data_IF_619963838031
#
_entry.id   IF_619963838031
#
_cell.length_a   1.000
_cell.length_b   1.000
_cell.length_c   1.000
_cell.angle_alpha   90.00
_cell.angle_beta   90.00
_cell.angle_gamma   90.00
#
_symmetry.space_group_name_H-M   'P 1'
#
loop_
_entity.id
_entity.type
_entity.pdbx_description
1 polymer ?
#
# COMPACT_ATOMS: atom_id res chain seq x y z
N UNK A 1 -20.02 31.05 36.27
CA UNK A 1 -19.68 29.83 35.78
C UNK A 1 -21.19 29.18 34.88
N UNK A 2 -22.45 30.17 35.14
CA UNK A 2 -23.31 29.78 34.18
C UNK A 2 -23.78 30.59 32.76
N UNK A 3 -23.04 31.26 32.48
CA UNK A 3 -23.08 32.44 31.36
C UNK A 3 -22.24 31.83 30.08
N UNK A 4 -21.41 30.58 30.38
CA UNK A 4 -20.81 30.60 29.33
C UNK A 4 -21.22 29.33 28.69
N UNK A 5 -21.96 28.23 29.27
CA UNK A 5 -22.60 27.55 28.67
C UNK A 5 -24.13 27.44 27.62
N UNK A 6 -24.59 28.73 27.96
CA UNK A 6 -25.73 28.99 27.06
C UNK A 6 -24.99 29.70 25.84
N UNK A 7 -23.49 30.22 25.95
CA UNK A 7 -23.35 30.72 24.34
C UNK A 7 -22.66 29.21 23.71
N UNK A 8 -22.51 28.05 24.38
CA UNK A 8 -21.92 27.57 23.74
C UNK A 8 -23.68 26.25 22.76
N UNK A 9 -24.22 26.04 23.95
CA UNK A 9 -25.20 26.10 23.19
C UNK A 9 -26.12 26.58 22.07
N UNK A 10 -26.32 27.76 22.11
CA UNK A 10 -26.92 28.83 21.44
C UNK A 10 -25.53 28.45 19.48
N UNK A 11 -24.68 28.60 19.86
CA UNK A 11 -23.77 28.75 18.60
C UNK A 11 -23.57 27.17 18.10
N UNK A 12 -23.40 26.04 19.21
CA UNK A 12 -23.88 24.70 18.10
C UNK A 12 -25.43 24.28 17.04
N UNK A 13 -26.33 25.27 17.61
CA UNK A 13 -28.28 25.05 17.31
C UNK A 13 -27.83 25.76 15.91
N UNK A 14 -27.04 27.43 16.12
CA UNK A 14 -26.66 27.94 14.69
C UNK A 14 -26.17 27.49 13.66
N UNK A 15 -25.08 26.37 14.10
CA UNK A 15 -24.18 25.39 13.14
C UNK A 15 -24.78 24.79 12.67
N UNK A 16 -25.46 23.97 13.73
CA UNK A 16 -26.53 22.90 12.95
C UNK A 16 -27.86 23.59 11.76
N UNK A 17 -28.77 24.34 11.77
CA UNK A 17 -29.30 24.51 10.83
C UNK A 17 -28.85 25.47 9.76
N UNK A 18 -27.66 25.87 9.40
CA UNK A 18 -27.52 25.88 8.71
C UNK A 18 -26.99 25.45 7.73
N UNK A 19 -25.83 24.02 8.25
CA UNK A 19 -25.85 23.26 7.60
C UNK A 19 -26.83 22.02 6.92
N UNK A 20 -28.12 21.76 7.63
CA UNK A 20 -29.39 21.15 7.09
C UNK A 20 -29.85 22.08 6.14
N UNK A 21 -30.01 23.77 5.82
CA UNK A 21 -30.40 24.55 5.26
C UNK A 21 -29.35 24.38 3.72
N UNK A 22 -27.73 24.64 4.24
CA UNK A 22 -26.75 24.03 2.78
C UNK A 22 -27.28 23.06 2.06
N UNK A 23 -27.41 21.44 2.93
CA UNK A 23 -28.05 20.32 2.47
C UNK A 23 -29.10 20.48 1.61
N UNK A 24 -30.27 21.24 1.81
CA UNK A 24 -31.43 21.47 1.46
C UNK A 24 -31.51 22.28 -0.39
N UNK A 25 -30.63 23.04 -0.21
CA UNK A 25 -30.28 23.65 -1.55
C UNK A 25 -29.68 22.85 -2.77
N UNK A 26 -28.64 21.80 -2.44
CA UNK A 26 -27.63 21.35 -2.96
C UNK A 26 -28.60 19.86 -3.59
N UNK A 27 -29.45 19.84 -3.56
CA UNK A 27 -30.09 18.82 -4.10
C UNK A 27 -31.37 19.19 -5.01
N UNK A 28 -31.43 20.37 -5.77
CA UNK A 28 -32.39 21.11 -6.54
C UNK A 28 -31.97 20.58 -8.07
N UNK A 29 -31.07 19.45 -8.42
CA UNK A 29 -31.02 19.20 -9.50
C UNK A 29 -31.90 17.75 -9.75
N UNK A 30 -32.96 17.92 -9.97
CA UNK A 30 -34.02 16.56 -10.33
C UNK A 30 -33.64 15.31 -10.69
N UNK A 31 -33.12 14.03 -9.71
CA UNK A 31 -32.66 12.93 -9.88
C UNK A 31 -33.92 12.69 -11.29
N UNK A 32 -33.00 12.50 -12.45
CA UNK A 32 -34.45 12.17 -13.40
C UNK A 32 -34.48 11.18 -12.76
N UNK A 33 -35.96 10.69 -12.84
CA UNK A 33 -36.38 9.78 -12.22
C UNK A 33 -36.29 8.44 -13.02
N UNK A 34 -36.33 7.32 -12.76
CA UNK A 34 -36.36 6.14 -13.14
C UNK A 34 -36.30 5.80 -14.71
N UNK A 35 -37.91 6.31 -14.77
CA UNK A 35 -38.44 6.20 -15.82
C UNK A 35 -37.73 7.46 -17.46
N UNK A 36 -37.09 8.52 -16.51
CA UNK A 36 -36.37 9.25 -17.42
C UNK A 36 -35.73 8.90 -18.41
N UNK A 37 -34.97 7.68 -17.58
CA UNK A 37 -33.48 6.72 -18.38
C UNK A 37 -34.09 5.24 -19.16
N UNK A 38 -34.95 4.95 -18.74
CA UNK A 38 -35.64 3.60 -19.71
C UNK A 38 -36.02 4.35 -21.34
N UNK A 39 -36.49 5.79 -21.28
CA UNK A 39 -36.86 6.33 -22.53
C UNK A 39 -36.03 6.86 -23.45
N UNK A 40 -34.11 6.58 -22.95
CA UNK A 40 -33.32 6.92 -23.79
C UNK A 40 -32.99 6.60 -24.64
N UNK A 41 -32.99 6.91 -26.50
CA UNK A 41 -32.48 6.26 -27.40
C UNK A 41 -31.05 6.41 -27.27
N UNK A 42 -30.44 7.49 -26.52
CA UNK A 42 -28.90 7.80 -26.24
C UNK A 42 -28.62 6.98 -24.91
N UNK A 43 -28.75 6.12 -24.59
CA UNK A 43 -28.35 5.98 -23.08
C UNK A 43 -27.13 5.34 -23.64
N UNK A 44 -26.15 5.48 -22.49
CA UNK A 44 -24.45 5.43 -22.77
C UNK A 44 -24.29 4.18 -21.19
N UNK A 45 -24.13 2.62 -21.60
CA UNK A 45 -24.09 1.96 -20.38
C UNK A 45 -22.16 1.56 -20.97
N UNK A 46 -21.71 1.39 -19.61
CA UNK A 46 -20.31 1.44 -19.42
C UNK A 46 -19.13 2.08 -20.22
N UNK A 47 -18.51 2.04 -20.66
CA UNK A 47 -17.41 2.68 -21.28
C UNK A 47 -17.75 2.48 -22.99
N UNK A 48 -17.98 3.99 -23.33
CA UNK A 48 -18.22 3.99 -24.88
C UNK A 48 -20.01 4.49 -25.06
N UNK A 49 -20.11 4.89 -25.82
CA UNK A 49 -21.84 5.01 -26.40
C UNK A 49 -22.00 3.37 -27.09
N UNK A 50 -23.44 3.29 -26.40
CA UNK A 50 -23.99 1.96 -26.50
C UNK A 50 -25.73 2.39 -26.75
N UNK A 51 -26.13 2.28 -28.04
CA UNK A 51 -27.53 1.96 -28.45
C UNK A 51 -28.35 1.27 -28.01
N UNK A 52 -28.16 1.01 -26.79
CA UNK A 52 -29.18 -0.51 -25.92
C UNK A 52 -29.98 0.06 -25.25
N UNK A 53 -31.01 -1.11 -24.94
CA UNK A 53 -31.95 -1.20 -23.97
C UNK A 53 -31.40 -0.91 -22.64
N UNK A 54 -31.81 -0.15 -22.10
CA UNK A 54 -31.42 0.72 -20.72
C UNK A 54 -31.83 -1.06 -19.72
N UNK A 55 -32.80 -1.50 -20.24
CA UNK A 55 -33.13 -2.67 -18.97
C UNK A 55 -32.12 -3.83 -19.57
N UNK A 56 -31.30 -4.12 -20.66
CA UNK A 56 -30.12 -5.10 -21.21
C UNK A 56 -29.81 -5.29 -19.90
N UNK A 57 -29.44 -6.70 -19.02
CA UNK A 57 -28.50 -6.69 -18.16
C UNK A 57 -27.38 -7.89 -18.54
N UNK A 58 -25.96 -7.19 -18.54
CA UNK A 58 -25.57 -8.03 -19.26
C UNK A 58 -24.49 -8.86 -17.68
N UNK A 59 -24.99 -9.05 -16.56
CA UNK A 59 -23.97 -9.37 -16.18
C UNK A 59 -24.82 -10.53 -15.65
N UNK A 60 -24.01 -11.84 -15.93
CA UNK A 60 -24.43 -13.08 -15.51
C UNK A 60 -25.28 -13.11 -14.10
N UNK A 61 -26.07 -13.85 -14.47
CA UNK A 61 -27.03 -14.41 -13.12
C UNK A 61 -26.24 -15.80 -12.56
N UNK A 62 -25.79 -15.25 -10.87
CA UNK A 62 -24.83 -16.60 -10.81
C UNK A 62 -25.85 -17.15 -9.14
N UNK A 63 -25.84 -18.85 -9.15
CA UNK A 63 -26.83 -19.99 -8.79
C UNK A 63 -25.25 -20.48 -8.05
N UNK A 64 -26.17 -21.08 -6.79
CA UNK A 64 -24.90 -22.46 -6.42
C UNK A 64 -24.57 -23.15 -6.98
N UNK A 65 -23.69 -24.22 -7.17
CA UNK A 65 -23.22 -24.96 -7.67
C UNK A 65 -22.85 -26.40 -6.94
N UNK A 66 -23.92 -26.79 -6.46
CA UNK A 66 -23.71 -28.34 -4.93
C UNK A 66 -23.16 -29.51 -5.20
N UNK A 67 -22.86 -30.09 -6.66
CA UNK A 67 -23.07 -30.66 -7.76
C UNK A 67 -21.08 -30.86 -8.27
N UNK A 68 -20.84 -30.04 -8.07
CA UNK A 68 -19.10 -30.03 -8.71
C UNK A 68 -18.59 -29.84 -7.64
N UNK A 69 -17.67 -30.49 -7.18
CA UNK A 69 -16.05 -30.04 -6.49
C UNK A 69 -14.86 -29.79 -7.32
N UNK A 70 -14.89 -28.43 -6.58
CA UNK A 70 -13.79 -27.42 -7.80
C UNK A 70 -13.65 -26.06 -6.20
N UNK A 71 -12.57 -25.91 -6.87
CA UNK A 71 -12.26 -24.26 -5.88
C UNK A 71 -13.01 -23.61 -6.42
N UNK A 72 -13.87 -22.80 -5.32
CA UNK A 72 -15.29 -22.07 -4.69
C UNK A 72 -14.75 -20.94 -4.47
N UNK A 73 -13.57 -20.92 -4.19
CA UNK A 73 -12.58 -19.27 -3.67
C UNK A 73 -12.29 -18.30 -4.86
N UNK A 74 -11.86 -18.96 -6.18
CA UNK A 74 -11.76 -18.47 -7.38
C UNK A 74 -12.84 -17.30 -7.75
N UNK A 75 -12.16 -16.25 -7.92
CA UNK A 75 -12.92 -15.27 -8.72
C UNK A 75 -14.25 -14.58 -7.72
N UNK A 76 -13.56 -14.79 -6.46
CA UNK A 76 -14.38 -14.19 -5.28
C UNK A 76 -14.06 -13.47 -4.32
N UNK A 77 -14.94 -12.40 -4.13
CA UNK A 77 -14.30 -11.44 -3.26
C UNK A 77 -13.90 -11.61 -1.96
N UNK A 78 -12.41 -11.11 -1.79
CA UNK A 78 -11.45 -11.12 -0.83
C UNK A 78 -11.07 -10.24 -0.21
N UNK A 79 -10.82 -10.17 1.33
CA UNK A 79 -10.84 -8.85 1.98
C UNK A 79 -9.96 -9.27 2.95
N UNK A 80 -8.71 -8.18 3.25
CA UNK A 80 -7.95 -8.11 4.30
C UNK A 80 -7.47 -7.52 5.36
N UNK A 81 -6.83 -7.73 6.33
CA UNK A 81 -6.41 -6.33 7.62
C UNK A 81 -5.65 -5.35 6.96
N UNK A 82 -4.67 -5.76 6.05
CA UNK A 82 -4.15 -4.55 5.84
C UNK A 82 -3.61 -4.87 4.14
N UNK A 83 -2.86 -4.13 3.42
CA UNK A 83 -2.17 -4.17 2.03
C UNK A 83 -0.72 -3.23 2.05
N UNK A 84 0.11 -3.60 1.79
CA UNK A 84 1.29 -3.59 1.80
C UNK A 84 1.08 -1.76 0.34
N UNK A 85 0.57 -2.06 -0.55
CA UNK A 85 0.37 -1.17 -1.67
C UNK A 85 -0.97 -1.64 -2.18
N UNK A 86 -1.69 -0.80 -2.84
CA UNK A 86 -3.06 -1.07 -3.70
C UNK A 86 -2.99 -1.47 -4.54
N UNK A 87 -1.79 -1.81 -4.98
CA UNK A 87 -1.30 -2.88 -6.36
C UNK A 87 -0.87 -4.20 -5.74
N UNK A 88 -1.06 -4.01 -4.36
CA UNK A 88 -1.38 -5.97 -3.88
C UNK A 88 -2.36 -6.10 -2.53
N UNK A 89 -3.27 -6.11 -3.35
CA UNK A 89 -5.08 -6.18 -2.78
C UNK A 89 -5.05 -7.59 -2.56
N UNK A 90 -6.12 -7.81 -1.35
CA UNK A 90 -6.63 -9.45 -1.09
C UNK A 90 -7.55 -10.14 -2.28
N UNK A 91 -7.87 -9.54 -3.64
CA UNK A 91 -8.50 -10.03 -4.36
C UNK A 91 -7.77 -10.13 -5.44
N UNK A 92 -6.12 -10.51 -5.30
CA UNK A 92 -5.21 -11.07 -6.18
C UNK A 92 -4.78 -12.84 -5.85
N UNK A 93 -5.50 -12.53 -4.54
CA UNK A 93 -5.32 -13.79 -3.66
C UNK A 93 -6.23 -14.78 -4.51
N UNK A 94 -7.40 -14.19 -5.32
CA UNK A 94 -8.36 -15.54 -5.22
C UNK A 94 -9.18 -15.22 -7.27
N UNK A 95 -7.90 -14.78 -7.99
CA UNK A 95 -8.11 -14.33 -9.21
C UNK A 95 -8.13 -15.48 -9.82
N UNK A 96 -7.10 -16.91 -9.80
CA UNK A 96 -6.82 -17.91 -10.08
C UNK A 96 -5.50 -18.24 -11.03
N UNK A 97 -4.70 -16.93 -10.43
CA UNK A 97 -3.04 -16.82 -11.07
C UNK A 97 -2.03 -17.32 -10.28
N UNK A 98 -1.72 -18.19 -10.07
CA UNK A 98 -0.83 -18.51 -9.26
C UNK A 98 1.24 -18.21 -10.10
N UNK A 99 1.24 -17.46 -8.88
CA UNK A 99 3.00 -16.95 -9.17
C UNK A 99 3.63 -17.26 -8.20
N UNK A 100 5.11 -17.82 -8.24
CA UNK A 100 6.30 -17.85 -7.33
C UNK A 100 7.39 -16.56 -7.58
N UNK A 101 6.83 -15.84 -8.49
CA UNK A 101 7.78 -14.61 -8.56
C UNK A 101 7.78 -13.43 -7.16
N UNK A 102 8.08 -12.77 -6.87
CA UNK A 102 7.93 -11.71 -5.32
C UNK A 102 8.11 -10.68 -6.34
N UNK A 103 6.82 -9.44 -5.56
CA UNK A 103 7.12 -7.99 -6.45
C UNK A 103 8.57 -7.67 -6.32
N UNK A 104 8.73 -6.50 -7.44
CA UNK A 104 10.20 -5.90 -7.27
C UNK A 104 8.99 -4.51 -7.15
N UNK A 105 9.68 -4.10 -6.27
CA UNK A 105 9.86 -2.34 -5.55
C UNK A 105 10.74 -1.90 -4.81
N UNK A 106 10.36 -0.60 -4.67
CA UNK A 106 11.51 0.03 -4.26
C UNK A 106 10.32 1.01 -3.03
N UNK A 107 10.78 0.86 -1.64
CA UNK A 107 10.53 1.45 -0.54
C UNK A 107 11.52 2.46 -0.15
N UNK A 108 11.09 3.65 0.57
CA UNK A 108 11.97 4.60 1.90
C UNK A 108 11.11 4.32 2.77
N UNK A 109 11.90 4.42 3.75
CA UNK A 109 11.96 4.17 5.53
C UNK A 109 12.49 5.40 6.55
N UNK A 110 12.10 5.32 7.09
CA UNK A 110 12.42 6.74 8.95
C UNK A 110 12.85 5.20 9.62
N UNK A 111 13.46 5.91 10.50
CA UNK A 111 13.39 5.93 12.15
C UNK A 111 11.48 5.67 12.41
N UNK A 112 11.04 6.75 12.48
CA UNK A 112 9.06 6.26 12.58
C UNK A 112 8.43 5.48 11.09
N UNK A 113 8.88 4.42 10.87
CA UNK A 113 7.86 4.07 9.86
C UNK A 113 8.60 4.12 8.20
N UNK A 114 7.81 3.70 7.19
CA UNK A 114 7.56 3.83 5.93
C UNK A 114 7.10 4.85 5.17
N UNK A 115 7.49 5.41 4.68
CA UNK A 115 7.26 6.57 3.75
C UNK A 115 5.86 6.50 2.61
N UNK A 116 5.15 6.96 3.25
CA UNK A 116 3.92 7.08 1.99
C UNK A 116 4.22 6.71 0.72
N UNK A 117 3.70 5.52 -0.25
CA UNK A 117 4.24 5.34 -1.75
C UNK A 117 4.82 6.29 -2.44
N UNK A 118 3.58 7.52 -2.50
CA UNK A 118 3.39 8.89 -3.83
C UNK A 118 5.09 9.29 -3.34
N UNK A 119 5.49 9.28 -2.27
CA UNK A 119 6.80 10.68 -1.52
C UNK A 119 8.03 9.53 -1.97
N UNK A 120 7.81 8.14 -1.99
CA UNK A 120 9.14 7.39 -1.74
C UNK A 120 10.32 7.62 -3.02
N UNK A 121 9.64 8.02 -4.24
CA UNK A 121 10.24 8.77 -5.47
C UNK A 121 10.77 9.73 -5.35
N UNK A 122 10.17 10.88 -4.65
CA UNK A 122 10.51 11.94 -4.43
C UNK A 122 11.88 12.93 -3.98
N UNK A 123 12.99 11.80 -3.78
CA UNK A 123 14.40 12.13 -3.83
C UNK A 123 14.97 11.33 -5.02
N UNK A 124 14.42 10.85 -6.05
CA UNK A 124 15.32 10.17 -7.31
C UNK A 124 14.13 10.24 -8.59
N UNK A 125 13.59 11.54 -8.53
CA UNK A 125 12.33 11.90 -9.28
C UNK A 125 13.14 12.79 -10.58
N UNK A 126 14.38 13.18 -10.13
CA UNK A 126 14.72 14.38 -11.01
C UNK A 126 13.87 15.45 -10.85
N UNK A 127 13.10 15.77 -9.71
CA UNK A 127 12.31 16.71 -9.99
C UNK A 127 12.57 18.05 -9.12
N UNK A 128 12.77 19.47 -9.27
CA UNK A 128 13.22 20.23 -8.55
C UNK A 128 11.96 20.42 -7.45
N UNK A 129 11.00 19.94 -7.59
CA UNK A 129 9.52 20.49 -6.39
C UNK A 129 9.54 19.20 -5.31
N UNK A 130 10.22 18.00 -5.89
CA UNK A 130 9.68 17.00 -4.69
C UNK A 130 11.23 17.00 -3.80
N UNK A 131 10.15 16.69 -2.60
CA UNK A 131 11.47 16.67 -1.23
C UNK A 131 10.70 15.84 -0.23
N UNK A 132 11.54 14.79 0.39
CA UNK A 132 11.04 14.57 1.29
C UNK A 132 12.03 15.31 2.78
N UNK A 133 11.10 15.12 3.83
CA UNK A 133 11.71 15.93 5.42
C UNK A 133 11.98 14.85 6.31
N UNK A 134 12.74 15.09 7.09
CA UNK A 134 13.97 13.78 7.60
C UNK A 134 13.27 15.15 9.34
N UNK A 135 12.91 14.46 10.14
CA UNK A 135 13.06 15.09 11.76
C UNK A 135 15.02 15.60 11.94
N UNK A 136 15.31 16.54 12.80
CA UNK A 136 16.88 16.23 13.40
C UNK A 136 17.28 15.53 14.37
N UNK A 137 18.15 15.72 14.53
CA UNK A 137 19.04 14.81 15.50
C UNK A 137 19.28 13.50 14.78
N UNK A 138 19.99 12.63 15.18
CA UNK A 138 20.36 11.46 15.05
C UNK A 138 18.99 10.63 14.58
N UNK A 139 19.06 10.93 12.64
CA UNK A 139 18.12 10.18 12.13
C UNK A 139 18.75 9.51 10.83
N UNK A 140 17.65 8.92 9.96
CA UNK A 140 18.12 8.08 8.35
C UNK A 140 16.73 7.71 7.49
N UNK A 141 17.71 7.70 6.54
CA UNK A 141 16.43 7.51 5.32
C UNK A 141 17.06 6.07 5.18
N UNK A 142 15.74 5.15 4.63
CA UNK A 142 16.54 3.77 3.91
C UNK A 142 16.09 3.35 3.13
N UNK A 143 16.40 3.48 1.66
CA UNK A 143 16.09 2.90 0.57
C UNK A 143 16.26 1.18 0.30
N UNK A 144 14.94 0.85 0.25
CA UNK A 144 14.92 -1.20 0.00
C UNK A 144 14.66 -0.81 -1.62
N UNK A 145 15.06 -2.03 -1.91
CA UNK A 145 14.82 -2.76 -3.07
C UNK A 145 14.50 -3.59 -3.28
N UNK A 146 13.21 -3.88 -2.83
CA UNK A 146 12.77 -5.09 -2.81
C UNK A 146 12.35 -6.17 -3.63
N UNK A 147 13.45 -7.33 -3.92
CA UNK A 147 13.99 -8.79 -4.73
C UNK A 147 14.31 -8.09 -5.72
N UNK A 148 15.33 -6.72 -5.74
CA UNK A 148 16.52 -6.40 -6.62
C UNK A 148 17.82 -6.09 -5.70
N UNK A 149 18.73 -5.50 -6.29
CA UNK A 149 20.02 -5.23 -5.88
C UNK A 149 20.51 -4.21 -6.90
N UNK A 150 20.89 -3.15 -6.37
CA UNK A 150 22.12 -2.55 -7.38
C UNK A 150 23.62 -2.31 -6.88
N UNK A 151 24.28 -2.26 -7.35
CA UNK A 151 25.80 -1.52 -7.26
C UNK A 151 25.47 -0.16 -8.04
N UNK A 152 26.45 0.82 -6.63
CA UNK A 152 26.54 2.36 -6.78
C UNK A 152 27.93 2.59 -6.04
N UNK A 153 28.79 3.40 -6.71
CA UNK A 153 29.89 3.79 -6.50
C UNK A 153 29.93 5.28 -5.78
N UNK A 154 28.29 5.73 -6.17
CA UNK A 154 28.32 7.30 -4.93
C UNK A 154 26.90 7.75 -4.72
N UNK A 155 26.77 8.72 -4.03
CA UNK A 155 25.86 9.37 -3.59
C UNK A 155 25.34 10.64 -4.20
N UNK A 156 24.70 11.41 -4.78
CA UNK A 156 24.80 12.44 -4.71
C UNK A 156 23.56 13.17 -3.80
N UNK A 157 23.84 13.85 -3.17
CA UNK A 157 22.69 14.95 -1.92
C UNK A 157 22.60 16.01 -2.35
N UNK A 158 21.35 16.16 -2.56
CA UNK A 158 20.98 17.92 -2.57
C UNK A 158 19.64 18.09 -1.93
N UNK A 159 19.63 18.97 -1.15
CA UNK A 159 18.57 19.54 -0.56
C UNK A 159 19.05 21.03 0.50
N UNK A 160 18.40 20.97 2.08
CA UNK A 160 18.71 21.73 2.96
C UNK A 160 18.86 21.02 4.20
N UNK A 161 19.63 21.72 5.17
CA UNK A 161 19.58 21.15 6.64
C UNK A 161 18.94 22.51 7.37
N UNK A 162 17.90 22.70 8.43
CA UNK A 162 17.38 23.29 9.36
C UNK A 162 18.26 23.38 10.46
N UNK A 163 18.29 23.94 11.02
CA UNK A 163 19.27 23.86 12.09
C UNK A 163 19.49 24.98 13.45
N UNK A 164 19.27 24.68 14.54
CA UNK A 164 19.43 25.74 16.20
C UNK A 164 20.57 26.72 16.01
N UNK A 165 20.93 27.69 15.63
CA UNK A 165 22.19 28.19 15.65
C UNK A 165 22.68 28.39 17.03
N UNK A 166 21.70 28.39 17.99
CA UNK A 166 21.96 28.11 19.62
C UNK A 166 22.22 26.79 20.22
N UNK A 167 21.92 26.02 19.91
CA UNK A 167 22.77 24.32 19.46
C UNK A 167 23.98 24.04 19.19
N UNK A 168 23.93 24.14 17.80
CA UNK A 168 24.89 23.59 16.76
C UNK A 168 26.11 24.55 16.40
N UNK A 169 26.95 23.61 17.31
CA UNK A 169 28.44 23.92 17.29
C UNK A 169 29.44 23.67 16.41
N UNK A 170 28.64 23.03 15.32
CA UNK A 170 29.56 22.59 14.15
C UNK A 170 30.03 20.94 14.38
N UNK A 171 30.07 20.43 13.70
CA UNK A 171 30.19 18.98 13.64
C UNK A 171 29.31 18.29 12.99
N UNK A 172 29.22 17.94 11.69
CA UNK A 172 28.48 16.56 11.02
C UNK A 172 29.06 15.31 10.70
N UNK A 173 28.61 14.07 10.51
CA UNK A 173 28.65 13.20 9.59
C UNK A 173 27.26 12.31 8.82
N UNK A 174 27.29 12.87 7.76
CA UNK A 174 26.39 11.52 6.67
C UNK A 174 27.16 10.38 6.13
N UNK A 175 26.58 9.52 6.58
CA UNK A 175 27.01 7.74 6.36
C UNK A 175 26.38 7.08 6.13
N UNK A 176 27.16 6.68 4.44
CA UNK A 176 26.15 5.53 3.83
C UNK A 176 26.73 4.00 4.43
N UNK A 177 25.55 3.70 3.92
CA UNK A 177 25.61 1.94 4.25
C UNK A 177 24.68 0.81 3.80
N UNK A 178 25.53 -0.47 3.07
CA UNK A 178 24.79 -0.76 2.34
C UNK A 178 24.38 -2.62 3.31
N UNK A 179 23.42 -2.84 2.60
CA UNK A 179 23.48 -4.11 3.08
C UNK A 179 22.32 -5.27 2.27
N UNK A 180 22.34 -6.23 2.36
CA UNK A 180 21.64 -7.89 1.91
C UNK A 180 20.70 -8.11 2.55
N UNK A 181 20.38 -8.02 3.39
CA UNK A 181 19.53 -8.53 4.68
C UNK A 181 19.19 -7.85 5.51
N UNK A 182 19.28 -6.24 5.82
CA UNK A 182 18.77 -5.47 6.10
C UNK A 182 19.01 -5.46 7.86
N UNK A 183 20.07 -6.28 8.18
CA UNK A 183 20.52 -6.59 9.38
C UNK A 183 21.65 -6.38 9.49
N UNK A 184 22.61 -6.94 8.81
CA UNK A 184 24.10 -6.50 8.50
C UNK A 184 24.41 -5.57 8.16
N UNK A 185 25.19 -4.28 8.53
CA UNK A 185 24.90 -3.24 7.92
C UNK A 185 26.94 -2.77 7.55
N UNK A 186 27.59 -2.63 6.41
CA UNK A 186 28.19 -2.42 5.87
C UNK A 186 28.59 -0.99 5.57
N UNK A 187 29.64 -0.11 6.19
CA UNK A 187 29.86 1.55 5.94
C UNK A 187 30.42 1.41 4.55
N UNK A 188 29.47 2.08 3.71
CA UNK A 188 30.31 2.17 2.45
C UNK A 188 30.79 3.27 1.99
N UNK A 189 30.25 4.75 2.34
CA UNK A 189 30.95 6.03 2.20
C UNK A 189 30.69 7.07 3.52
N UNK A 190 31.65 8.18 3.75
CA UNK A 190 31.13 9.02 4.09
C UNK A 190 31.60 10.43 3.99
N UNK A 191 30.67 10.97 4.52
CA UNK A 191 31.00 12.58 4.29
C UNK A 191 31.04 13.36 6.20
N UNK A 192 32.14 13.64 6.44
CA UNK A 192 32.67 14.74 7.61
C UNK A 192 33.07 15.81 7.97
N UNK A 193 32.47 16.64 8.56
CA UNK A 193 33.28 18.01 9.09
C UNK A 193 33.34 18.42 10.45
N UNK A 194 34.16 18.67 10.66
CA UNK A 194 33.77 20.36 12.25
C UNK A 194 33.02 21.48 11.79
N UNK A 195 32.97 21.85 11.14
CA UNK A 195 31.91 22.53 10.79
C UNK A 195 30.44 22.51 10.43
N UNK A 196 29.68 23.27 10.14
CA UNK A 196 28.07 22.97 9.68
C UNK A 196 28.59 22.03 8.29
N UNK A 197 27.55 21.25 7.78
CA UNK A 197 27.68 20.93 6.70
C UNK A 197 26.91 21.67 5.32
N UNK A 198 27.31 22.15 3.81
CA UNK A 198 26.79 22.47 3.47
C UNK A 198 27.38 23.89 2.98
N UNK A 199 26.64 24.83 2.22
CA UNK A 199 26.28 26.53 1.97
C UNK A 199 25.31 27.26 3.02
N UNK A 200 25.85 28.27 3.20
CA UNK A 200 25.33 29.26 4.83
C UNK A 200 24.23 30.16 3.07
N UNK A 201 23.17 30.36 3.96
CA UNK A 201 22.25 30.94 2.52
C UNK A 201 21.58 32.25 3.31
N UNK A 202 21.17 33.15 2.96
CA UNK A 202 20.93 34.10 3.49
C UNK A 202 19.55 34.21 3.61
N UNK A 203 18.72 33.81 5.01
CA UNK A 203 17.41 33.24 4.97
C UNK A 203 17.38 32.52 6.26
N UNK A 204 16.48 32.62 7.29
CA UNK A 204 15.37 31.49 7.97
C UNK A 204 14.14 31.06 7.39
N UNK A 205 13.39 30.04 7.99
CA UNK A 205 12.75 29.52 7.43
C UNK A 205 11.79 29.66 8.99
N UNK A 206 10.38 29.35 8.98
CA UNK A 206 9.80 29.24 9.89
C UNK A 206 9.23 27.55 10.21
N UNK A 207 9.33 27.39 11.55
CA UNK A 207 9.52 26.23 12.11
C UNK A 207 8.66 25.85 12.94
N UNK A 208 7.63 24.97 13.34
CA UNK A 208 6.87 25.01 14.56
C UNK A 208 7.83 24.47 15.75
N UNK A 209 7.36 25.03 16.31
CA UNK A 209 8.23 24.86 18.10
C UNK A 209 7.11 24.94 19.53
N UNK A 210 6.68 23.54 19.71
CA UNK A 210 5.88 23.09 20.63
C UNK A 210 6.20 24.13 21.92
N UNK A 211 7.75 24.49 22.00
CA UNK A 211 7.57 25.51 23.70
C UNK A 211 7.10 27.08 23.81
N UNK A 212 6.75 27.61 22.12
CA UNK A 212 6.35 28.90 22.24
C UNK A 212 4.60 28.89 22.27
N UNK A 213 4.52 30.10 23.02
CA UNK A 213 3.03 30.81 22.58
C UNK A 213 2.29 30.96 21.29
N UNK A 214 3.38 31.08 20.38
CA UNK A 214 2.74 31.25 18.83
C UNK A 214 3.30 29.94 18.18
N UNK A 215 3.70 28.89 18.74
CA UNK A 215 3.80 27.72 18.28
C UNK A 215 4.51 27.28 17.15
N UNK A 216 5.10 29.04 16.77
CA UNK A 216 6.04 29.03 15.65
C UNK A 216 7.56 29.92 16.06
N UNK A 217 8.62 29.26 15.35
CA UNK A 217 10.13 29.84 15.79
C UNK A 217 10.59 29.96 14.12
N UNK A 218 11.93 30.93 14.06
CA UNK A 218 12.30 31.26 12.57
C UNK A 218 13.81 30.28 12.93
N UNK A 219 14.62 29.43 12.22
CA UNK A 219 15.40 28.76 12.45
C UNK A 219 16.48 29.06 10.64
N UNK A 220 17.91 29.32 10.62
CA UNK A 220 18.48 29.64 10.17
C UNK A 220 18.87 27.95 9.21
N UNK A 221 19.19 28.18 7.56
CA UNK A 221 19.37 27.33 6.83
C UNK A 221 20.89 27.27 6.39
N UNK A 222 20.93 26.02 5.98
CA UNK A 222 22.24 25.63 5.06
C UNK A 222 21.76 24.45 3.68
N UNK A 223 22.06 25.33 2.23
CA UNK A 223 21.75 24.39 1.30
C UNK A 223 23.56 23.34 0.79
N UNK A 224 22.50 22.15 0.97
CA UNK A 224 23.61 21.10 0.77
C UNK A 224 23.71 20.74 -0.65
N UNK A 225 24.90 20.34 -1.25
CA UNK A 225 24.74 19.58 -2.51
C UNK A 225 26.51 18.81 -2.09
N UNK A 226 26.03 17.89 -1.94
CA UNK A 226 27.26 16.91 -1.40
C UNK A 226 27.48 15.75 -2.61
N UNK A 227 28.80 15.26 -2.75
CA UNK A 227 28.64 13.81 -3.15
C UNK A 227 29.83 12.75 -2.06
N UNK A 228 29.02 11.75 -2.33
CA UNK A 228 29.97 10.78 -1.48
C UNK A 228 30.06 9.46 -2.31
N UNK A 229 31.82 9.52 -2.10
CA UNK A 229 32.35 7.95 -3.09
C UNK A 229 32.64 7.29 -2.04
N UNK A 230 31.85 5.88 -2.92
CA UNK A 230 31.99 4.60 -1.83
C UNK A 230 33.08 4.25 -1.99
N UNK A 231 33.53 3.51 -1.51
CA UNK A 231 35.08 3.23 -1.01
C UNK A 231 34.39 0.60 -1.57
N UNK A 232 33.10 0.61 -1.79
CA UNK A 232 32.47 -0.59 -2.48
C UNK A 232 31.51 -0.48 -3.49
N UNK A 233 31.85 -1.27 -4.82
CA UNK A 233 31.22 -1.24 -5.77
C UNK A 233 30.10 -2.77 -5.86
N UNK A 234 30.12 -3.13 -4.80
CA UNK A 234 28.61 -3.99 -4.12
C UNK A 234 27.08 -3.84 -4.87
N UNK A 235 26.32 -4.89 -5.48
CA UNK A 235 24.94 -4.54 -5.34
C UNK A 235 24.61 -4.88 -3.85
N UNK A 236 23.71 -4.18 -3.29
CA UNK A 236 22.73 -3.77 -2.24
C UNK A 236 21.61 -3.87 -2.68
N UNK A 237 20.70 -4.36 -1.77
CA UNK A 237 19.45 -4.25 -2.12
C UNK A 237 19.04 -3.30 -0.74
N UNK A 238 19.71 -2.95 0.22
CA UNK A 238 19.09 -1.79 0.73
C UNK A 238 20.52 -1.00 0.98
N UNK A 239 19.90 1.00 1.03
CA UNK A 239 20.96 1.71 1.26
C UNK A 239 20.30 2.23 2.05
N UNK A 240 21.19 2.70 3.08
CA UNK A 240 20.91 3.74 4.60
C UNK A 240 22.13 3.97 4.36
N UNK A 241 21.07 6.27 4.88
CA UNK A 241 22.03 6.91 4.81
C UNK A 241 21.94 7.88 6.48
N UNK A 242 22.88 7.54 7.18
CA UNK A 242 22.38 7.84 8.13
C UNK A 242 22.99 9.20 8.59
N UNK A 243 22.06 10.38 9.68
CA UNK A 243 22.44 11.66 9.27
C UNK A 243 22.97 12.20 11.13
N UNK A 244 23.44 12.73 10.97
CA UNK A 244 23.94 12.73 12.36
C UNK A 244 24.65 14.75 12.18
N UNK A 245 24.09 15.35 13.37
CA UNK A 245 24.43 16.52 13.71
C UNK A 245 23.84 17.22 14.63
N UNK A 246 24.55 17.94 15.68
CA UNK A 246 23.68 18.23 16.87
C UNK A 246 23.10 19.65 16.71
N UNK A 247 21.54 19.58 17.07
CA UNK A 247 21.19 20.80 16.69
C UNK A 247 20.39 21.21 15.56
N UNK A 248 20.19 19.89 14.40
CA UNK A 248 19.89 19.88 12.97
C UNK A 248 17.81 19.90 13.82
N UNK A 249 17.28 20.26 13.23
CA UNK A 249 15.77 20.11 13.43
C UNK A 249 15.22 19.54 12.13
N UNK A 250 15.40 20.06 11.07
CA UNK A 250 15.11 19.07 9.60
C UNK A 250 15.98 18.86 8.88
N UNK A 251 16.53 18.10 8.33
CA UNK A 251 16.99 17.73 6.72
C UNK A 251 16.12 17.58 5.76
N UNK A 252 15.86 18.21 4.77
CA UNK A 252 15.22 18.26 3.74
C UNK A 252 15.86 18.47 1.93
N UNK A 253 15.55 16.84 1.66
CA UNK A 253 16.14 16.72 0.24
C UNK A 253 15.25 16.62 -0.66
N UNK A 254 15.85 17.18 -1.78
CA UNK A 254 15.38 17.53 -3.14
C UNK A 254 15.60 15.78 -4.08
N UNK A 255 17.10 15.84 -3.83
CA UNK A 255 17.61 14.76 -4.74
C UNK A 255 18.54 13.90 -3.59
N UNK A 256 18.63 12.45 -4.10
CA UNK A 256 19.43 11.55 -3.33
C UNK A 256 20.09 10.48 -4.41
N UNK A 257 20.67 10.85 -5.81
CA UNK A 257 21.13 10.46 -6.77
C UNK A 257 22.38 9.34 -6.29
N UNK A 258 22.16 8.09 -6.77
CA UNK A 258 22.99 6.92 -6.87
C UNK A 258 23.59 7.02 -8.00
N UNK A 259 25.14 6.46 -8.35
CA UNK A 259 25.45 6.84 -9.28
C UNK A 259 26.82 5.94 -9.40
N UNK A 260 26.96 5.19 -10.85
CA UNK A 260 28.26 4.34 -10.62
C UNK A 260 29.85 5.26 -10.25
N UNK A 261 30.47 4.64 -10.58
CA UNK A 261 31.90 4.97 -10.37
C UNK A 261 32.03 5.89 -11.06
N UNK A 262 31.72 5.99 -12.61
CA UNK A 262 32.32 7.24 -13.94
C UNK A 262 31.30 7.89 -13.38
N UNK A 263 30.33 8.17 -12.88
CA UNK A 263 29.35 9.26 -12.92
C UNK A 263 27.55 9.06 -13.25
N UNK A 264 27.57 7.63 -14.04
CA UNK A 264 26.63 7.68 -14.92
C UNK A 264 24.99 7.23 -13.63
N UNK A 265 24.22 7.96 -13.96
CA UNK A 265 23.14 7.58 -12.85
C UNK A 265 22.44 6.32 -12.67
N UNK A 266 22.72 5.54 -11.30
CA UNK A 266 22.02 4.21 -11.11
C UNK A 266 20.60 4.31 -10.82
N UNK A 267 19.25 4.02 -11.35
CA UNK A 267 18.33 3.84 -11.39
C UNK A 267 18.18 2.98 -10.78
N UNK A 268 17.40 3.45 -9.13
CA UNK A 268 16.99 2.75 -8.11
C UNK A 268 15.04 2.27 -8.20
N UNK A 269 14.40 2.91 -9.43
CA UNK A 269 13.34 2.37 -9.27
C UNK A 269 13.21 1.16 -9.96
N UNK A 270 13.09 -0.08 -10.18
CA UNK A 270 12.29 -1.13 -11.05
C UNK A 270 11.36 -0.67 -12.25
N UNK A 271 11.85 -1.58 -12.96
CA UNK A 271 10.52 -0.76 -14.03
C UNK A 271 9.41 -2.02 -13.01
N UNK A 272 8.57 -1.32 -12.63
CA UNK A 272 7.38 -1.87 -11.77
C UNK A 272 6.84 -3.31 -11.51
N UNK A 273 7.57 -4.08 -11.21
CA UNK A 273 6.71 -5.63 -11.39
C UNK A 273 5.76 -5.83 -10.38
N UNK A 274 4.51 -6.18 -10.43
CA UNK A 274 3.14 -6.21 -9.50
C UNK A 274 3.04 -7.77 -10.33
N UNK A 275 2.93 -8.68 -9.44
CA UNK A 275 2.62 -9.79 -9.82
C UNK A 275 1.18 -9.96 -9.19
N UNK A 276 0.90 -11.04 -9.29
CA UNK A 276 -1.07 -11.26 -8.96
C UNK A 276 -0.67 -11.76 -7.49
N UNK A 277 -0.33 -11.25 -6.54
CA UNK A 277 -0.20 -11.50 -5.27
C UNK A 277 -0.91 -10.36 -4.23
N UNK A 278 -1.31 -10.82 -3.19
CA UNK A 278 -1.58 -10.16 -1.66
C UNK A 278 -0.63 -10.32 -1.13
N UNK A 279 0.05 -9.05 -0.33
CA UNK A 279 0.77 -8.53 0.29
C UNK A 279 0.91 -7.99 1.70
N UNK A 280 0.59 -8.26 2.69
CA UNK A 280 0.48 -7.75 3.52
C UNK A 280 1.16 -6.35 4.51
N UNK A 281 0.63 -5.18 4.95
CA UNK A 281 1.61 -3.71 5.36
C UNK A 281 2.57 -4.34 6.44
N UNK A 282 2.33 -5.29 7.31
CA UNK A 282 2.87 -5.86 8.05
C UNK A 282 3.78 -6.97 7.95
N UNK A 283 4.27 -7.94 8.71
CA UNK A 283 4.33 -8.59 9.88
C UNK A 283 3.99 -9.22 10.97
N UNK A 284 3.27 -9.02 11.35
CA UNK A 284 2.33 -9.04 12.87
C UNK A 284 1.02 -9.96 12.30
N UNK A 285 0.26 -10.25 13.72
CA UNK A 285 -0.63 -10.93 12.96
C UNK A 285 -1.62 -9.89 11.55
N UNK A 286 -2.21 -10.76 11.15
CA UNK A 286 -2.65 -10.09 9.70
C UNK A 286 -3.53 -11.35 9.46
N UNK A 287 -4.56 -11.00 8.25
CA UNK A 287 -5.83 -12.00 8.10
C UNK A 287 -6.52 -11.93 6.51
N UNK A 288 -6.77 -12.69 5.96
CA UNK A 288 -7.32 -12.52 4.81
C UNK A 288 -8.05 -13.39 4.77
N UNK A 289 -9.73 -12.76 4.68
CA UNK A 289 -10.47 -13.86 4.28
C UNK A 289 -10.93 -13.91 2.25
N UNK A 290 -11.98 -14.45 2.36
CA UNK A 290 -12.94 -14.90 0.94
C UNK A 290 -14.46 -14.90 1.66
N UNK A 291 -15.17 -14.21 0.75
CA UNK A 291 -16.35 -14.70 0.69
C UNK A 291 -16.87 -15.59 -0.50
N UNK A 292 -17.18 -16.43 -0.25
CA UNK A 292 -18.06 -17.81 -1.49
C UNK A 292 -19.25 -17.14 -1.70
N UNK A 293 -20.13 -16.28 -1.47
CA UNK A 293 -20.89 -15.61 -2.25
C UNK A 293 -22.18 -16.32 -1.79
N UNK A 294 -21.80 -17.41 -1.02
CA UNK A 294 -23.15 -18.58 -0.73
C UNK A 294 -22.85 -19.69 0.65
N UNK A 295 -23.25 -19.76 1.68
CA UNK A 295 -23.60 -21.05 2.33
C UNK A 295 -22.59 -22.43 1.67
N UNK A 296 -21.27 -22.64 1.55
CA UNK A 296 -20.70 -23.81 0.54
C UNK A 296 -20.17 -24.95 1.60
N UNK A 297 -20.21 -26.28 1.15
CA UNK A 297 -19.30 -27.26 1.63
C UNK A 297 -17.98 -27.61 1.11
N UNK A 298 -17.14 -27.41 1.96
CA UNK A 298 -15.79 -27.96 1.77
C UNK A 298 -14.87 -28.56 2.70
N UNK A 299 -13.82 -28.87 2.42
CA UNK A 299 -12.78 -29.81 3.43
C UNK A 299 -11.45 -29.79 3.44
N UNK A 300 -11.40 -28.90 2.53
CA UNK A 300 -9.59 -28.68 2.01
C UNK A 300 -9.63 -27.33 1.62
N UNK A 301 -8.34 -26.66 2.01
CA UNK A 301 -7.99 -24.97 1.51
C UNK A 301 -6.32 -25.17 1.00
N UNK A 302 -6.02 -24.85 0.22
CA UNK A 302 -4.88 -24.93 -0.99
C UNK A 302 -4.31 -22.94 -0.52
N UNK A 303 -3.43 -23.17 0.05
CA UNK A 303 -2.48 -21.68 0.24
C UNK A 303 -0.97 -22.18 -0.74
N UNK A 304 -1.30 -20.66 -1.70
CA UNK A 304 0.12 -20.53 -2.74
C UNK A 304 0.69 -19.62 -2.04
N UNK A 305 1.84 -19.67 -1.45
CA UNK A 305 3.10 -18.47 -0.58
C UNK A 305 3.88 -18.45 -1.57
N UNK A 306 4.58 -17.28 -1.33
CA UNK A 306 5.65 -16.38 -1.69
C UNK A 306 6.34 -16.11 -0.45
N UNK A 307 5.75 -15.66 0.45
CA UNK A 307 6.15 -15.86 1.82
C UNK A 307 5.50 -15.93 2.95
N UNK A 308 5.73 -17.38 3.31
CA UNK A 308 4.42 -17.72 4.35
C UNK A 308 4.34 -17.46 5.20
N UNK A 309 3.17 -17.65 6.44
CA UNK A 309 3.01 -18.06 7.29
C UNK A 309 3.13 -19.56 8.18
N UNK A 310 4.48 -19.39 9.43
CA UNK A 310 4.59 -20.41 9.64
C UNK A 310 3.91 -20.86 11.28
N UNK A 311 2.77 -19.54 11.42
CA UNK A 311 2.02 -19.56 12.41
C UNK A 311 0.60 -19.00 12.22
N UNK A 312 -0.76 -19.76 12.28
CA UNK A 312 -1.89 -19.33 11.89
C UNK A 312 -2.91 -20.25 11.77
N UNK A 313 -3.86 -19.94 11.72
CA UNK A 313 -4.89 -20.69 11.37
C UNK A 313 -5.59 -20.32 9.99
N UNK A 314 -6.41 -21.65 9.74
CA UNK A 314 -8.02 -21.52 9.12
C UNK A 314 -9.14 -21.57 9.63
N UNK A 315 -10.28 -20.26 9.31
CA UNK A 315 -10.91 -19.83 10.45
C UNK A 315 -12.18 -19.89 9.35
N UNK A 316 -13.23 -20.49 9.44
CA UNK A 316 -14.75 -20.27 9.21
C UNK A 316 -15.74 -19.44 9.86
N UNK A 317 -16.83 -18.62 9.05
CA UNK A 317 -17.81 -17.97 9.50
C UNK A 317 -18.81 -17.77 8.72
N UNK A 318 -20.27 -17.86 9.27
CA UNK A 318 -21.33 -17.37 8.04
C UNK A 318 -21.69 -16.12 8.09
N UNK A 319 -21.18 -15.17 9.13
CA UNK A 319 -21.31 -13.30 9.06
C UNK A 319 -20.05 -12.66 8.89
N UNK A 320 -18.71 -13.43 8.55
CA UNK A 320 -17.66 -12.23 8.92
C UNK A 320 -17.32 -11.64 9.78
N UNK A 321 -17.97 -12.10 11.24
CA UNK A 321 -17.81 -11.49 12.31
C UNK A 321 -17.37 -12.67 13.66
N UNK A 322 -18.36 -13.39 13.54
CA UNK A 322 -17.60 -14.29 14.75
C UNK A 322 -16.88 -15.69 13.69
N UNK A 323 -15.87 -16.10 13.91
CA UNK A 323 -14.69 -16.71 13.49
C UNK A 323 -14.62 -17.97 14.15
N UNK A 324 -14.71 -18.98 13.89
CA UNK A 324 -14.47 -20.35 14.49
C UNK A 324 -13.06 -21.70 13.78
N UNK A 325 -12.26 -21.82 14.51
CA UNK A 325 -10.92 -22.76 14.01
C UNK A 325 -11.56 -23.92 13.51
N UNK A 326 -10.74 -24.16 11.82
CA UNK A 326 -11.30 -24.96 11.33
C UNK A 326 -9.78 -26.01 10.75
N UNK A 327 -8.86 -25.16 10.94
CA UNK A 327 -7.31 -25.75 11.34
C UNK A 327 -6.02 -25.18 11.60
N UNK A 328 -5.41 -25.49 12.20
CA UNK A 328 -3.94 -25.05 12.16
C UNK A 328 -3.24 -24.90 10.70
N UNK A 329 -2.56 -23.52 10.31
CA UNK A 329 -1.68 -23.50 9.30
C UNK A 329 -0.39 -24.56 9.55
N UNK A 330 0.23 -25.76 8.64
CA UNK A 330 1.12 -26.33 8.70
C UNK A 330 2.58 -25.56 8.94
N UNK A 331 3.29 -25.92 9.67
CA UNK A 331 4.44 -25.35 9.97
C UNK A 331 5.50 -25.89 9.19
N UNK A 332 6.94 -25.30 8.83
CA UNK A 332 7.71 -25.93 7.69
C UNK A 332 8.42 -24.56 6.77
N UNK A 333 8.64 -25.00 5.71
CA UNK A 333 9.45 -24.14 4.34
C UNK A 333 9.09 -24.31 3.29
N UNK A 334 7.89 -25.60 3.10
CA UNK A 334 7.09 -25.56 1.84
C UNK A 334 6.37 -24.56 1.63
N UNK A 335 6.37 -23.74 0.69
CA UNK A 335 5.56 -22.68 -0.13
C UNK A 335 3.85 -23.12 -1.03
N UNK A 336 3.71 -24.61 -0.72
CA UNK A 336 2.23 -24.82 -0.76
C UNK A 336 1.50 -25.42 0.15
N UNK A 337 1.22 -25.13 1.27
CA UNK A 337 -0.03 -25.97 2.12
C UNK A 337 -1.28 -26.74 1.67
N UNK A 338 -1.18 -27.43 1.18
CA UNK A 338 -2.90 -28.32 1.10
C UNK A 338 -3.34 -28.58 2.80
N UNK A 339 -3.94 -27.94 3.07
CA UNK A 339 -4.80 -27.94 4.59
C UNK A 339 -5.62 -28.49 4.51
N UNK A 340 -6.04 -30.21 5.37
CA UNK A 340 -7.43 -30.97 5.15
C UNK A 340 -7.79 -29.93 7.07
N UNK A 341 -9.37 -29.53 6.18
CA UNK A 341 -9.94 -29.27 7.57
C UNK A 341 -10.60 -30.30 8.42
N UNK A 342 -10.91 -29.65 9.95
CA UNK A 342 -11.18 -30.80 10.75
C UNK A 342 -12.89 -31.01 10.37
N UNK A 343 -13.20 -32.01 9.54
CA UNK A 343 -14.09 -32.92 8.57
C UNK A 343 -14.34 -31.15 7.69
N UNK A 344 -15.58 -31.72 7.42
CA UNK A 344 -16.70 -30.60 6.04
C UNK A 344 -16.85 -29.23 6.98
N UNK A 345 -16.75 -28.51 6.40
CA UNK A 345 -17.06 -27.39 7.25
C UNK A 345 -18.66 -26.64 5.88
N UNK A 346 -19.43 -26.51 6.36
CA UNK A 346 -20.58 -25.39 5.85
C UNK A 346 -20.25 -23.92 5.97
N UNK A 347 -19.62 -23.04 5.72
CA UNK A 347 -20.01 -21.31 5.75
C UNK A 347 -19.47 -20.92 4.77
N UNK A 348 -19.78 -19.96 4.90
CA UNK A 348 -19.86 -18.47 3.49
C UNK A 348 -18.57 -18.11 3.41
N UNK A 349 -18.08 -17.61 4.79
CA UNK A 349 -16.61 -17.20 4.76
C UNK A 349 -15.29 -18.40 5.30
N UNK A 350 -14.53 -17.81 4.66
CA UNK A 350 -12.91 -18.36 4.99
C UNK A 350 -11.72 -17.53 5.03
N UNK A 351 -11.20 -17.95 6.21
CA UNK A 351 -10.45 -16.57 6.93
C UNK A 351 -8.99 -17.60 7.20
N UNK A 352 -7.57 -16.78 6.34
CA UNK A 352 -6.32 -17.53 6.98
C UNK A 352 -5.93 -16.42 7.53
N UNK A 353 -5.97 -17.07 9.01
CA UNK A 353 -5.27 -16.04 10.05
C UNK A 353 -4.02 -16.15 10.14
N UNK A 354 -2.96 -15.52 10.08
CA UNK A 354 -1.35 -15.29 10.51
C UNK A 354 -0.83 -14.38 11.37
N UNK A 355 0.06 -15.15 11.99
CA UNK A 355 0.86 -14.67 13.44
C UNK A 355 2.46 -14.90 13.25
N UNK A 356 2.75 -15.69 12.67
CA UNK A 356 4.46 -15.22 12.37
C UNK A 356 4.68 -15.88 11.27
N UNK A 357 5.48 -14.86 10.08
CA UNK A 357 5.68 -14.78 9.21
C UNK A 357 7.77 -15.70 9.39
N UNK A 358 7.53 -16.30 8.24
CA UNK A 358 8.66 -17.08 7.79
C UNK A 358 10.01 -16.75 8.06
N UNK A 359 9.31 -15.25 7.46
CA UNK A 359 11.21 -14.53 7.46
C UNK A 359 11.56 -13.42 8.44
N UNK A 360 10.50 -13.08 9.27
CA UNK A 360 10.29 -12.01 9.99
C UNK A 360 9.61 -11.05 9.03
N UNK A 361 9.23 -10.88 7.90
CA UNK A 361 8.66 -9.76 7.33
C UNK A 361 7.38 -10.10 6.70
N UNK A 362 6.83 -9.29 5.75
CA UNK A 362 5.42 -9.33 5.39
C UNK A 362 5.08 -10.86 4.48
N UNK A 363 3.23 -10.90 4.92
CA UNK A 363 3.06 -11.94 4.63
C UNK A 363 2.85 -11.91 2.93
N UNK A 364 3.15 -13.05 1.72
CA UNK A 364 3.01 -12.62 0.41
C UNK A 364 2.78 -14.18 0.25
N UNK A 365 1.00 -13.99 -0.68
CA UNK A 365 0.15 -15.20 -0.73
C UNK A 365 0.03 -14.87 -2.27
N UNK A 366 -0.14 -15.78 -2.94
CA UNK A 366 -0.20 -15.69 -4.65
C UNK A 366 -1.87 -16.22 -4.45
N UNK A 367 -2.42 -17.61 -3.86
CA UNK A 367 -3.37 -17.66 -4.21
C UNK A 367 -3.93 -18.06 -3.11
N UNK A 368 -4.74 -17.94 -2.81
CA UNK A 368 -5.99 -18.94 -1.79
C UNK A 368 -7.17 -20.12 -2.61
N UNK A 369 -7.13 -21.31 -2.51
CA UNK A 369 -8.13 -22.10 -3.25
C UNK A 369 -8.78 -22.62 -1.70
N UNK A 370 -10.45 -22.87 -2.28
CA UNK A 370 -11.03 -23.46 -1.46
C UNK A 370 -11.89 -24.54 -1.68
N UNK A 371 -11.34 -25.71 -1.25
CA UNK A 371 -12.02 -27.28 -2.57
C UNK A 371 -13.26 -27.73 -1.81
N UNK A 372 -13.91 -27.92 -2.22
CA UNK A 372 -15.43 -27.80 -2.65
C UNK A 372 -16.76 -28.00 -3.14
N UNK A 373 -17.72 -27.74 -2.54
CA UNK A 373 -19.04 -27.55 -3.86
C UNK A 373 -20.38 -26.41 -3.26
N UNK A 374 -21.23 -26.09 -4.04
CA UNK A 374 -22.03 -25.02 -3.32
C UNK A 374 -21.24 -23.32 -3.35
N UNK A 375 -20.27 -23.36 -4.31
CA UNK A 375 -19.77 -22.05 -4.99
C UNK A 375 -20.33 -21.16 -5.54
N UNK A 376 -20.85 -20.12 -5.97
CA UNK A 376 -21.43 -19.78 -7.37
C UNK A 376 -20.56 -19.77 -8.91
N UNK A 377 -21.83 -20.25 -9.76
CA UNK A 377 -21.41 -20.20 -10.97
C UNK A 377 -22.24 -19.74 -11.79
N UNK A 378 -21.75 -19.07 -12.66
CA UNK A 378 -22.75 -18.05 -14.27
C UNK A 378 -23.65 -19.32 -14.41
N UNK A 379 -24.86 -18.37 -14.40
CA UNK A 379 -26.00 -19.41 -15.30
C UNK A 379 -25.82 -19.37 -16.49
N UNK A 380 -25.98 -20.17 -17.54
CA UNK A 380 -26.27 -19.82 -18.82
C UNK A 380 -27.31 -18.98 -19.47
N UNK A 381 -27.06 -18.10 -20.11
CA UNK A 381 -27.90 -17.33 -20.57
C UNK A 381 -28.62 -17.59 -21.19
N UNK A 382 -30.26 -17.76 -21.07
CA UNK A 382 -30.73 -18.29 -22.28
C UNK A 382 -30.77 -17.76 -23.46
N UNK A 383 -29.96 -18.35 -24.14
CA UNK A 383 -30.04 -17.51 -25.73
C UNK A 383 -31.67 -16.67 -26.34
N UNK A 384 -31.66 -15.65 -26.46
CA UNK A 384 -32.59 -14.92 -26.94
C UNK A 384 -33.00 -15.69 -28.43
N UNK A 385 -34.35 -16.51 -27.98
CA UNK A 385 -34.63 -17.50 -28.91
C UNK A 385 -34.52 -16.58 -30.59
N UNK A 386 -33.53 -16.49 -31.41
CA UNK A 386 -33.09 -16.36 -32.66
C UNK A 386 -34.55 -15.35 -33.23
N UNK A 387 -34.32 -14.17 -33.23
CA UNK A 387 -35.44 -13.68 -33.51
C UNK A 387 -35.16 -12.99 -35.36
N UNK A 388 -35.84 -14.20 -36.31
CA UNK A 388 -35.26 -14.00 -37.78
C UNK A 388 -35.74 -12.77 -38.00
N UNK A 389 -34.73 -12.17 -37.94
CA UNK A 389 -34.83 -10.53 -38.17
C UNK A 389 -34.36 -11.08 -40.18
N UNK A 390 -35.18 -10.03 -40.71
CA UNK A 390 -34.49 -10.13 -41.96
C UNK A 390 -34.01 -8.75 -41.66
N UNK A 391 -32.63 -9.08 -42.68
CA UNK A 391 -31.46 -8.37 -42.39
C UNK A 391 -32.06 -7.29 -43.59
N UNK A 392 -32.78 -6.19 -43.80
CA UNK A 392 -33.19 -5.50 -45.20
C UNK A 392 -31.59 -4.42 -45.49
N UNK A 393 -30.95 -5.18 -46.72
CA UNK A 393 -29.98 -4.49 -46.80
C UNK A 393 -30.68 -3.07 -47.53
N UNK A 394 -30.35 -1.70 -47.69
CA UNK A 394 -30.86 -0.77 -48.58
C UNK A 394 -29.54 -0.05 -49.22
#
# INVERSE_FOLDING_TARGET
MKTLDKQKKNVLTLCGAAMASLLLWGCGGTNPTAESFERSDYYTRGIGQYPGDPKEDFSPSLAPDPSTYRNIARLRSAFASSSHDYNLVAQLATDGIVTDEQPQYLNLSTPDGDVPRREREWMIDEGPYSRNTFPGGDTYFRFTLANYSKAAGKLSLVGTVVYDDKVSKGGYEIICQGSNDGKNWTEIGKLSGSGLPGQAVSGRVVVTDPNKQTGETTMPVRKLNETITFNSENAYSDYRVLLKMAGAHDWVFTEANFMDKDGGLVEMKPSQFFNSVWMSATGGEEWLYVDLGSMSEFDKVVLHWINKAVKGKVQVSDDAVQWKDAAELPGGDGLIDEIALNGKQNARYVRVLMQEPANGSRYILSEVEVMGKGGLVAQPVASPAASKGKIILS
#
